data_IF_257419861379
#
_entry.id   IF_257419861379
#
_cell.length_a   1.000
_cell.length_b   1.000
_cell.length_c   1.000
_cell.angle_alpha   90.00
_cell.angle_beta   90.00
_cell.angle_gamma   90.00
#
_symmetry.space_group_name_H-M   'P 1'
#
loop_
_entity.id
_entity.type
_entity.pdbx_description
1 polymer ?
#
# COMPACT_ATOMS: atom_id res chain seq x y z
N UNK A 1 -25.05 11.54 -9.94
CA UNK A 1 -23.86 10.38 -10.51
C UNK A 1 -23.25 9.64 -9.76
N UNK A 2 -22.87 8.60 -9.27
CA UNK A 2 -22.73 7.77 -8.52
C UNK A 2 -21.38 7.49 -8.67
N UNK A 3 -20.05 8.17 -7.88
CA UNK A 3 -18.57 8.12 -8.94
C UNK A 3 -18.22 6.69 -8.21
N UNK A 4 -17.91 6.06 -10.02
CA UNK A 4 -16.89 4.67 -9.33
C UNK A 4 -15.35 4.75 -9.46
N UNK A 5 -14.87 3.32 -8.72
CA UNK A 5 -13.39 3.21 -9.13
C UNK A 5 -12.99 3.51 -10.91
N UNK A 6 -12.06 4.18 -10.96
CA UNK A 6 -11.83 3.70 -12.78
C UNK A 6 -10.48 2.83 -12.64
N UNK A 7 -11.03 1.53 -13.79
CA UNK A 7 -10.28 0.48 -13.37
C UNK A 7 -10.17 0.28 -14.73
N UNK A 8 -8.63 -0.18 -15.56
CA UNK A 8 -8.91 -0.72 -16.75
C UNK A 8 -7.40 -1.17 -17.34
N UNK A 9 -7.51 -1.76 -18.01
CA UNK A 9 -6.42 -2.63 -19.14
C UNK A 9 -5.80 -1.18 -19.33
N UNK A 10 -3.95 -1.89 -20.22
CA UNK A 10 -3.23 -0.86 -20.69
C UNK A 10 -2.76 -2.13 -21.45
N UNK A 11 -3.15 -2.01 -22.92
CA UNK A 11 -2.57 -3.69 -23.84
C UNK A 11 -2.98 -5.09 -22.95
N UNK A 12 -1.96 -5.22 -22.99
CA UNK A 12 -2.52 -7.08 -22.23
C UNK A 12 -2.21 -7.22 -20.88
N UNK A 13 -1.81 -6.00 -20.00
CA UNK A 13 -1.55 -5.18 -18.67
C UNK A 13 -2.94 -5.45 -18.02
N UNK A 14 -3.36 -6.10 -17.48
CA UNK A 14 -5.33 -6.36 -16.78
C UNK A 14 -5.21 -6.42 -15.50
N UNK A 15 -5.67 -5.31 -14.87
CA UNK A 15 -5.63 -5.44 -13.14
C UNK A 15 -6.99 -6.92 -12.87
N UNK A 16 -6.12 -7.56 -11.59
CA UNK A 16 -6.72 -8.84 -11.27
C UNK A 16 -6.90 -8.45 -9.85
N UNK A 17 -8.35 -8.32 -9.86
CA UNK A 17 -8.78 -7.55 -8.35
C UNK A 17 -9.70 -8.84 -7.88
N UNK A 18 -9.68 -9.34 -6.76
CA UNK A 18 -10.27 -10.39 -5.70
C UNK A 18 -11.65 -9.65 -5.55
N UNK A 19 -12.79 -10.55 -5.70
CA UNK A 19 -14.05 -10.61 -5.25
C UNK A 19 -14.41 -9.52 -3.85
N UNK A 20 -13.20 -9.93 -3.11
CA UNK A 20 -13.77 -9.08 -1.42
C UNK A 20 -12.88 -8.34 -1.33
N UNK A 21 -12.10 -8.02 -2.04
CA UNK A 21 -11.09 -6.61 -2.03
C UNK A 21 -12.35 -5.25 -2.30
N UNK A 22 -12.32 -4.22 -1.65
CA UNK A 22 -13.06 -2.92 -1.36
C UNK A 22 -11.98 -1.79 -2.53
N UNK A 23 -12.61 -1.44 -3.34
CA UNK A 23 -12.29 0.04 -4.29
C UNK A 23 -12.77 1.06 -4.09
N UNK A 24 -12.66 1.87 -3.54
CA UNK A 24 -13.76 3.23 -2.97
C UNK A 24 -13.64 3.94 -4.34
N UNK A 25 -14.81 4.72 -4.48
CA UNK A 25 -15.02 5.71 -5.57
C UNK A 25 -13.92 6.89 -5.77
N UNK A 26 -13.19 6.85 -6.71
CA UNK A 26 -12.13 7.59 -7.07
C UNK A 26 -11.01 6.93 -7.00
N UNK A 27 -10.94 6.02 -6.91
CA UNK A 27 -9.78 5.57 -7.00
C UNK A 27 -9.59 4.94 -8.75
N UNK A 28 -8.35 5.02 -8.71
CA UNK A 28 -7.40 4.67 -10.38
C UNK A 28 -6.71 3.53 -10.04
N UNK A 29 -6.68 2.65 -10.75
CA UNK A 29 -6.15 1.38 -10.82
C UNK A 29 -6.06 1.01 -12.28
N UNK A 30 -4.90 0.94 -13.17
CA UNK A 30 -4.56 0.27 -14.31
C UNK A 30 -3.00 -0.27 -14.26
N UNK A 31 -3.28 -0.89 -15.22
CA UNK A 31 -2.34 -2.33 -15.93
C UNK A 31 -1.70 -3.22 -15.09
N UNK A 32 -0.77 -3.58 -14.70
CA UNK A 32 -0.21 -5.02 -13.72
C UNK A 32 -0.48 -4.33 -12.55
N UNK A 33 -1.65 -4.39 -12.24
CA UNK A 33 -1.60 -4.90 -10.87
C UNK A 33 -2.67 -5.53 -10.32
N UNK A 34 -2.00 -6.55 -9.15
CA UNK A 34 -3.21 -7.60 -8.50
C UNK A 34 -3.28 -7.41 -7.27
N UNK A 35 -4.45 -7.15 -6.43
CA UNK A 35 -5.25 -6.94 -5.75
C UNK A 35 -5.64 -8.06 -4.76
N UNK A 36 -5.18 -8.40 -3.61
CA UNK A 36 -6.03 -10.03 -3.27
C UNK A 36 -7.31 -9.77 -2.53
N UNK A 37 -7.87 -10.83 -1.40
CA UNK A 37 -8.57 -11.03 -0.38
C UNK A 37 -8.51 -10.09 0.47
N UNK A 38 -9.58 -9.69 0.59
CA UNK A 38 -10.04 -8.38 1.96
C UNK A 38 -9.41 -7.32 1.81
N UNK A 39 -8.08 -6.97 0.60
CA UNK A 39 -7.43 -5.64 0.83
C UNK A 39 -8.46 -4.59 0.36
N UNK A 40 -7.98 -3.47 0.83
CA UNK A 40 -8.47 -2.35 0.62
C UNK A 40 -7.79 -0.85 -0.33
N UNK A 41 -8.68 0.05 -1.34
CA UNK A 41 -7.77 0.65 -1.79
C UNK A 41 -9.02 1.93 -1.75
N UNK A 42 -8.49 3.03 -1.10
CA UNK A 42 -9.34 3.98 -0.70
C UNK A 42 -9.44 5.35 -1.70
N UNK A 43 -10.29 6.24 -0.95
CA UNK A 43 -10.82 7.40 -1.44
C UNK A 43 -9.21 8.19 -2.50
N UNK A 44 -9.44 8.18 -3.99
CA UNK A 44 -8.32 9.21 -4.34
C UNK A 44 -6.87 8.29 -4.38
N UNK A 45 -6.76 7.55 -4.00
CA UNK A 45 -5.79 6.31 -4.56
C UNK A 45 -5.58 6.10 -5.90
N UNK A 46 -4.09 6.13 -6.46
CA UNK A 46 -4.18 5.46 -8.26
C UNK A 46 -2.75 4.24 -7.87
N UNK A 47 -3.23 3.60 -8.24
CA UNK A 47 -1.94 2.64 -8.37
C UNK A 47 -2.06 2.32 -10.02
N UNK A 48 -0.73 2.38 -10.50
CA UNK A 48 -0.38 2.61 -11.87
C UNK A 48 0.59 1.38 -12.18
N UNK A 49 -0.03 0.52 -12.63
CA UNK A 49 1.05 -0.85 -13.20
C UNK A 49 1.54 -0.98 -14.90
N UNK A 50 1.55 0.65 -15.37
CA UNK A 50 2.06 0.45 -16.85
C UNK A 50 3.35 0.26 -16.88
N UNK A 51 3.68 0.49 -16.14
CA UNK A 51 5.66 -0.02 -16.09
C UNK A 51 6.25 -0.86 -15.22
N UNK A 52 5.18 -1.38 -14.21
CA UNK A 52 6.15 -2.78 -13.29
C UNK A 52 4.50 -3.05 -12.71
N UNK A 53 4.81 -4.51 -12.09
CA UNK A 53 4.02 -4.87 -11.46
C UNK A 53 3.86 -4.23 -10.13
N UNK A 54 2.21 -4.28 -9.45
CA UNK A 54 2.15 -3.79 -8.25
C UNK A 54 0.96 -5.04 -7.70
N UNK A 55 1.24 -5.33 -6.60
CA UNK A 55 0.86 -6.59 -5.52
C UNK A 55 0.37 -5.85 -4.25
N UNK A 56 -0.70 -5.96 -4.03
CA UNK A 56 -1.72 -6.11 -3.23
C UNK A 56 -1.78 -7.13 -2.35
N UNK A 57 -1.23 -7.73 -1.13
CA UNK A 57 -1.55 -8.86 -0.06
C UNK A 57 -3.18 -8.61 0.55
N UNK A 58 -3.16 -9.82 0.75
CA UNK A 58 -4.11 -10.27 1.67
C UNK A 58 -4.70 -9.19 2.83
N UNK A 59 -5.81 -8.79 2.97
CA UNK A 59 -6.25 -7.86 4.37
C UNK A 59 -5.45 -6.72 4.01
N UNK A 60 -4.19 -6.29 3.32
CA UNK A 60 -3.67 -5.04 3.44
C UNK A 60 -4.74 -3.76 2.81
N UNK A 61 -4.36 -2.52 3.35
CA UNK A 61 -5.01 -1.28 3.10
C UNK A 61 -3.81 -0.31 2.58
N UNK A 62 -4.80 0.57 1.27
CA UNK A 62 -4.22 1.72 0.57
C UNK A 62 -5.19 2.67 0.92
N UNK A 63 -4.52 3.38 1.94
CA UNK A 63 -5.47 4.57 2.83
C UNK A 63 -5.60 6.14 1.50
N UNK A 64 -6.36 6.74 1.55
CA UNK A 64 -6.64 7.81 0.93
C UNK A 64 -5.54 8.17 0.20
N UNK A 65 -5.38 9.10 -0.97
CA UNK A 65 -4.74 9.51 -1.56
C UNK A 65 -3.33 9.10 -1.83
N UNK A 66 -3.02 7.73 -1.49
CA UNK A 66 -1.78 6.95 -1.65
C UNK A 66 -1.64 7.21 -3.48
N UNK A 67 0.11 6.99 -3.84
CA UNK A 67 0.24 6.73 -4.91
C UNK A 67 1.00 5.95 -5.14
N UNK A 68 0.69 4.54 -5.81
CA UNK A 68 1.64 3.61 -6.03
C UNK A 68 2.18 3.27 -7.31
N UNK A 69 3.43 3.25 -7.74
CA UNK A 69 4.05 3.46 -9.17
C UNK A 69 5.21 2.65 -8.94
N UNK A 70 6.15 2.39 -10.38
CA UNK A 70 7.72 1.57 -10.44
C UNK A 70 7.85 1.40 -11.56
N UNK A 71 9.39 2.13 -11.80
CA UNK A 71 9.87 2.01 -13.17
C UNK A 71 10.12 0.87 -13.96
N UNK A 72 9.82 0.85 -15.02
CA UNK A 72 10.28 0.08 -16.31
C UNK A 72 11.25 -1.30 -15.95
N UNK A 73 10.80 -2.48 -15.68
CA UNK A 73 12.00 -3.67 -15.48
C UNK A 73 13.33 -3.63 -16.64
N UNK A 74 12.60 -2.73 -17.77
CA UNK A 74 14.12 -2.85 -18.73
C UNK A 74 14.84 -1.83 -18.70
N UNK A 75 14.61 -0.71 -17.70
CA UNK A 75 15.52 0.35 -16.93
C UNK A 75 15.98 -0.26 -15.42
N UNK A 76 15.93 -1.60 -15.26
CA UNK A 76 16.20 -1.95 -14.04
C UNK A 76 15.29 -1.37 -12.68
N UNK A 77 13.77 -1.87 -13.40
CA UNK A 77 12.88 -1.14 -11.91
C UNK A 77 12.63 -2.34 -11.26
N UNK A 78 12.10 -2.16 -9.87
CA UNK A 78 11.50 -3.13 -9.64
C UNK A 78 10.95 -3.32 -9.21
N UNK A 79 9.42 -3.93 -8.55
CA UNK A 79 7.95 -3.96 -8.59
C UNK A 79 7.42 -3.79 -7.86
N UNK A 80 6.63 -2.88 -7.22
CA UNK A 80 6.08 -2.62 -5.86
C UNK A 80 5.22 -3.92 -5.32
N UNK A 81 5.78 -4.11 -4.16
CA UNK A 81 5.06 -5.56 -3.70
C UNK A 81 4.61 -5.11 -1.91
N UNK A 82 3.06 -5.24 -1.96
CA UNK A 82 2.39 -4.85 -0.24
C UNK A 82 1.96 -6.32 0.05
N UNK A 83 2.72 -7.24 0.88
CA UNK A 83 2.54 -8.28 1.33
C UNK A 83 1.06 -8.23 2.40
N UNK A 84 1.11 -9.33 3.39
CA UNK A 84 -0.70 -9.52 3.59
C UNK A 84 -0.84 -8.70 4.94
N UNK A 85 -1.83 -8.18 5.71
CA UNK A 85 -2.20 -7.48 6.79
C UNK A 85 -1.31 -6.26 6.63
N UNK A 86 -0.57 -5.22 5.79
CA UNK A 86 0.09 -4.54 5.67
C UNK A 86 -1.02 -3.44 5.77
N UNK A 87 -0.29 -2.29 6.43
CA UNK A 87 -0.68 -1.07 6.44
C UNK A 87 -0.51 0.35 5.61
N UNK A 88 -0.61 0.89 4.99
CA UNK A 88 -0.19 2.03 4.10
C UNK A 88 -0.87 3.45 4.58
N UNK A 89 -0.48 4.09 5.32
CA UNK A 89 -1.50 5.25 5.54
C UNK A 89 -1.71 6.40 4.68
N UNK A 90 -2.70 7.23 4.93
CA UNK A 90 -3.25 8.49 3.78
C UNK A 90 -1.86 8.78 3.37
N UNK A 91 -2.16 9.70 2.09
CA UNK A 91 -0.93 10.11 1.26
C UNK A 91 0.02 9.54 0.98
N UNK A 92 0.52 8.66 1.36
CA UNK A 92 1.94 7.92 1.21
C UNK A 92 2.33 7.94 -0.51
N UNK A 93 3.78 7.89 -0.90
CA UNK A 93 3.92 7.37 -2.36
C UNK A 93 4.95 6.83 -2.11
N UNK A 94 4.95 5.18 -2.79
CA UNK A 94 5.49 3.79 -2.77
C UNK A 94 5.88 3.86 -4.27
N UNK A 95 7.06 3.87 -4.66
CA UNK A 95 7.62 3.51 -6.11
C UNK A 95 8.95 2.73 -5.46
N UNK A 96 8.57 1.49 -6.60
CA UNK A 96 9.94 0.28 -6.77
C UNK A 96 10.05 -0.12 -5.23
N UNK A 97 8.78 -0.49 -4.33
CA UNK A 97 9.51 -0.61 -3.16
C UNK A 97 8.65 -1.57 -2.19
N UNK A 98 8.87 -2.24 -1.14
CA UNK A 98 8.67 -3.72 -0.71
C UNK A 98 7.96 -3.42 0.76
N UNK A 99 6.69 -3.62 0.96
CA UNK A 99 6.44 -3.55 2.15
C UNK A 99 6.46 -5.28 2.52
N UNK A 100 7.18 -5.15 3.33
CA UNK A 100 6.21 -7.47 3.98
C UNK A 100 5.08 -7.11 5.01
N UNK A 101 4.84 -8.22 5.29
CA UNK A 101 3.45 -8.68 6.01
C UNK A 101 3.33 -7.94 6.99
N UNK A 102 2.66 -7.38 7.77
CA UNK A 102 2.13 -6.54 8.72
C UNK A 102 3.18 -5.37 8.73
N UNK A 103 3.85 -5.06 8.03
CA UNK A 103 4.42 -3.75 7.82
C UNK A 103 3.73 -2.60 7.82
N UNK A 104 3.64 -1.55 8.43
CA UNK A 104 3.45 -0.08 8.71
C UNK A 104 4.17 0.68 8.02
N UNK A 105 3.38 1.95 7.20
CA UNK A 105 4.08 2.80 6.57
C UNK A 105 2.95 3.89 7.29
N UNK A 106 3.40 5.34 8.11
CA UNK A 106 3.06 6.27 8.24
C UNK A 106 2.60 7.30 7.25
N UNK A 107 1.62 7.79 7.53
CA UNK A 107 0.57 8.76 6.49
C UNK A 107 2.26 9.84 6.18
N UNK A 108 1.93 9.98 4.77
CA UNK A 108 2.78 10.66 4.26
C UNK A 108 4.70 9.94 4.13
N UNK A 109 4.74 9.52 4.43
CA UNK A 109 5.93 8.63 3.82
C UNK A 109 5.81 8.15 2.94
N UNK A 110 7.31 8.28 2.34
CA UNK A 110 7.57 8.42 0.72
C UNK A 110 8.56 6.99 0.99
N UNK A 111 8.26 5.87 0.14
CA UNK A 111 9.47 4.92 -0.10
C UNK A 111 9.79 5.02 -2.05
N UNK A 112 11.16 4.83 -1.89
CA UNK A 112 12.03 4.59 -3.28
C UNK A 112 12.46 3.22 -3.53
N UNK A 113 12.67 3.08 -4.72
CA UNK A 113 13.28 2.02 -5.53
C UNK A 113 13.98 1.14 -4.81
N UNK A 114 13.34 -0.27 -4.04
CA UNK A 114 14.31 -0.99 -3.36
C UNK A 114 14.39 -0.72 -2.61
N UNK A 115 13.38 0.15 -1.49
CA UNK A 115 13.57 0.37 -0.25
C UNK A 115 12.59 -0.89 0.33
N UNK A 116 12.77 -1.33 1.52
CA UNK A 116 12.15 -2.49 2.30
C UNK A 116 11.63 -2.13 3.58
N UNK A 117 10.59 -1.60 4.01
CA UNK A 117 9.72 -2.27 4.97
C UNK A 117 9.43 -3.76 5.80
N UNK A 118 10.56 -4.78 6.63
CA UNK A 118 10.09 -5.74 6.76
C UNK A 118 8.90 -6.00 8.10
N UNK A 119 8.78 -7.15 7.84
CA UNK A 119 7.71 -7.78 8.43
C UNK A 119 7.08 -7.10 9.71
N UNK A 120 6.04 -6.26 10.25
CA UNK A 120 5.98 -6.08 11.65
C UNK A 120 6.56 -4.15 11.41
N UNK A 121 7.72 -4.27 10.90
CA UNK A 121 8.63 -3.24 11.23
C UNK A 121 7.66 -1.85 10.56
N UNK A 122 7.76 -0.86 11.31
CA UNK A 122 7.43 0.77 11.15
C UNK A 122 8.11 1.73 10.55
N UNK A 123 7.44 2.26 9.45
CA UNK A 123 8.04 3.74 8.86
C UNK A 123 7.38 4.70 9.61
N UNK A 124 7.70 5.69 9.93
CA UNK A 124 7.00 7.07 10.48
C UNK A 124 6.12 7.87 9.58
N UNK A 125 4.83 8.28 10.25
CA UNK A 125 4.44 9.37 9.29
C UNK A 125 5.33 10.37 8.65
N UNK A 126 5.24 10.75 7.30
CA UNK A 126 6.16 12.07 6.69
C UNK A 126 7.68 11.27 7.00
N UNK A 127 8.23 10.25 6.75
CA UNK A 127 9.36 9.50 6.65
C UNK A 127 9.63 9.54 4.97
N UNK A 128 11.07 9.95 4.63
CA UNK A 128 11.12 9.36 3.01
C UNK A 128 12.54 8.41 3.50
N UNK A 129 12.16 7.44 2.77
CA UNK A 129 12.99 6.34 3.05
C UNK A 129 13.77 6.08 1.67
N UNK A 130 14.65 6.54 1.19
CA UNK A 130 15.51 6.73 0.07
C UNK A 130 15.88 5.14 -0.64
N UNK A 131 16.09 4.89 -1.81
CA UNK A 131 16.27 3.79 -2.41
C UNK A 131 17.51 3.01 -1.69
N UNK A 132 17.05 1.57 -2.02
CA UNK A 132 17.43 -0.06 -1.41
C UNK A 132 17.55 0.17 0.07
N UNK A 133 17.06 0.99 0.94
CA UNK A 133 17.15 1.26 2.36
C UNK A 133 16.27 0.03 3.04
N UNK A 134 16.71 -0.18 4.08
CA UNK A 134 15.34 -1.36 4.76
C UNK A 134 15.37 -1.13 5.86
N UNK A 135 14.22 -1.14 6.48
CA UNK A 135 13.66 -1.15 7.92
C UNK A 135 13.49 -2.21 8.20
N UNK A 136 14.58 -2.64 9.12
CA UNK A 136 14.48 -4.26 9.66
C UNK A 136 13.54 -4.06 10.99
N UNK A 137 12.93 -5.56 10.94
CA UNK A 137 11.82 -6.07 11.89
C UNK A 137 12.27 -5.59 13.14
N UNK A 138 11.30 -5.39 14.10
CA UNK A 138 11.34 -4.64 14.88
C UNK A 138 11.78 -3.70 15.46
N UNK A 139 12.05 -2.34 14.20
CA UNK A 139 12.75 -1.05 13.94
C UNK A 139 10.89 -0.19 13.89
N UNK A 140 11.62 1.02 14.61
CA UNK A 140 10.70 2.16 13.77
C UNK A 140 11.56 3.10 13.23
N UNK A 141 11.55 3.82 11.72
CA UNK A 141 12.78 4.70 10.95
C UNK A 141 11.90 6.09 10.75
N UNK A 142 12.51 7.17 11.28
CA UNK A 142 11.47 8.20 10.96
C UNK A 142 12.61 9.34 10.63
N UNK A 143 12.00 10.82 9.86
CA UNK A 143 12.76 11.36 9.46
C UNK A 143 13.40 11.56 6.95
N UNK A 144 13.79 12.33 7.15
CA UNK A 144 13.89 12.73 5.62
C UNK A 144 15.39 13.36 5.72
N UNK A 145 16.79 12.25 5.26
CA UNK A 145 16.37 10.67 4.99
C UNK A 145 15.77 9.77 6.64
N UNK A 146 15.22 8.67 5.92
CA UNK A 146 15.08 8.17 7.28
C UNK A 146 15.78 7.59 7.73
N UNK A 147 16.21 7.43 8.88
CA UNK A 147 16.72 6.52 9.75
C UNK A 147 16.12 6.00 11.08
N UNK A 148 17.37 4.38 11.67
CA UNK A 148 16.42 4.26 12.73
C UNK A 148 16.49 5.20 13.69
N UNK A 149 15.54 5.70 14.24
CA UNK A 149 14.72 6.12 15.65
C UNK A 149 14.70 5.66 16.53
N UNK A 150 13.93 4.79 17.02
CA UNK A 150 13.72 3.51 18.01
C UNK A 150 13.16 1.97 17.95
N UNK A 151 13.69 1.44 18.78
CA UNK A 151 13.70 -0.08 18.75
C UNK A 151 12.01 0.44 18.73
N UNK A 152 10.67 -0.91 18.58
CA UNK A 152 9.41 -0.93 18.79
C UNK A 152 9.37 -1.44 19.74
N UNK A 153 8.55 -0.77 20.53
CA UNK A 153 7.70 -1.21 21.76
C UNK A 153 7.31 -2.87 22.08
N UNK A 154 6.92 -3.15 23.29
CA UNK A 154 6.11 -3.92 23.15
C UNK A 154 4.64 -4.06 22.58
N UNK A 155 3.98 -4.72 21.60
CA UNK A 155 2.85 -4.96 21.37
C UNK A 155 2.93 -4.12 19.91
N UNK A 156 3.77 -2.91 19.61
CA UNK A 156 3.77 -2.22 18.26
C UNK A 156 3.70 -2.76 17.00
N UNK A 157 4.87 -4.02 17.12
CA UNK A 157 4.63 -5.19 15.85
C UNK A 157 3.20 -5.28 15.54
N UNK A 158 2.16 -4.81 16.14
CA UNK A 158 0.62 -5.93 15.92
C UNK A 158 -0.13 -4.85 15.69
N UNK A 159 -0.06 -3.74 15.63
CA UNK A 159 -0.17 -2.53 15.13
C UNK A 159 -1.27 -2.77 13.52
N UNK A 160 0.29 -3.11 13.10
CA UNK A 160 -0.57 -2.89 11.37
C UNK A 160 -1.68 -3.85 11.25
N UNK A 161 -1.26 -5.59 12.07
CA UNK A 161 -2.55 -6.27 12.03
C UNK A 161 -3.50 -6.07 12.46
N UNK A 162 -3.97 -5.55 13.74
CA UNK A 162 -5.00 -4.51 14.48
C UNK A 162 -5.26 -4.01 13.59
N UNK A 163 -4.49 -2.96 12.78
CA UNK A 163 -5.03 -1.62 12.25
C UNK A 163 -5.83 -2.27 10.46
N UNK A 164 -5.34 -3.29 10.04
CA UNK A 164 -5.45 -4.22 9.03
C UNK A 164 -7.18 -4.74 9.20
N UNK A 165 -7.10 -5.30 9.87
CA UNK A 165 -8.21 -5.86 10.45
C UNK A 165 -9.70 -4.87 10.78
N UNK A 166 -8.89 -3.84 11.34
CA UNK A 166 -10.00 -2.64 11.22
C UNK A 166 -10.68 -2.25 10.41
N UNK A 167 -9.27 -1.88 9.03
CA UNK A 167 -9.88 -1.59 7.75
C UNK A 167 -10.89 -2.65 6.84
N UNK A 168 -10.28 -3.76 6.86
CA UNK A 168 -11.55 -4.91 6.77
C UNK A 168 -13.04 -4.46 6.63
N UNK A 169 -13.01 -4.41 8.27
CA UNK A 169 -14.74 -4.13 8.48
C UNK A 169 -14.97 -3.21 7.87
N UNK A 170 -14.09 -2.09 7.89
CA UNK A 170 -14.42 -0.42 7.47
C UNK A 170 -15.04 -0.58 5.83
N UNK A 171 -14.24 -1.03 5.28
CA UNK A 171 -14.20 -1.82 3.84
C UNK A 171 -15.82 -1.97 3.69
N UNK A 172 -16.21 -3.32 4.55
CA UNK A 172 -17.14 -3.71 4.46
C UNK A 172 -18.77 -2.68 4.49
N UNK A 173 -18.36 -1.90 5.43
CA UNK A 173 -19.31 -0.99 6.15
C UNK A 173 -19.56 0.01 5.05
N UNK A 174 -18.57 0.50 4.16
CA UNK A 174 -18.47 1.37 3.41
C UNK A 174 -18.87 1.09 1.85
N UNK A 175 -18.35 -0.54 1.82
CA UNK A 175 -19.40 -1.33 0.46
C UNK A 175 -20.78 -1.03 0.55
N UNK A 176 -21.52 -1.23 1.74
CA UNK A 176 -22.98 -1.62 2.20
C UNK A 176 -23.29 -0.29 1.71
N UNK A 177 -22.61 1.13 2.44
CA UNK A 177 -23.14 2.36 2.45
C UNK A 177 -23.07 2.68 0.78
N UNK A 178 -22.86 2.68 -0.16
CA UNK A 178 -22.42 2.56 -1.50
C UNK A 178 -23.56 1.94 -2.23
N UNK A 179 -23.65 0.81 -1.92
CA UNK A 179 -25.08 -0.06 -2.83
C UNK A 179 -26.63 0.75 -2.05
N UNK A 180 -26.45 1.38 -0.86
CA UNK A 180 -27.63 1.73 -0.34
C UNK A 180 -28.21 3.19 -1.07
N UNK A 181 -27.51 3.45 -2.19
CA UNK A 181 -27.21 4.82 -3.04
C UNK A 181 -28.14 4.81 -4.49
#
# INVERSE_FOLDING_TARGET
MTMKPMIFALGDKKPKIHATAFIAPGAVICGDVEIHEDASVWYGCVLRGDSNRIVVGKGSNIQDGTIIHADDIALGGVPTLIGAYALIGHKCMLHGATVEDEGFVGMGATMLDGSVVKTGAMLAAGAFLSPRKIVPAGEMWAGMPAKKFRDLREGESKMALAGALHYIEEARAHAAALLDR
#
